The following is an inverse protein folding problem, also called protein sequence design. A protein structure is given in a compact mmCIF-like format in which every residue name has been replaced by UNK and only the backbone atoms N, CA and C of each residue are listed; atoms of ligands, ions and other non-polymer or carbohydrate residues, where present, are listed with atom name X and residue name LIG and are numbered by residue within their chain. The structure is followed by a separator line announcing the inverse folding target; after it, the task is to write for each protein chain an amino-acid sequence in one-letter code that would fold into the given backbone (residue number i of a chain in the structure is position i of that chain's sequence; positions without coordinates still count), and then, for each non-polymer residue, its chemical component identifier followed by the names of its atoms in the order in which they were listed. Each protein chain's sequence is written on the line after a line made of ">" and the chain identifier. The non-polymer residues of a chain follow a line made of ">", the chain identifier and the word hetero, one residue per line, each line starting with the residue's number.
data_IF_565518998323
#
_entry.id   IF_565518998323
#
_cell.length_a   1.000
_cell.length_b   1.000
_cell.length_c   1.000
_cell.angle_alpha   90.00
_cell.angle_beta   90.00
_cell.angle_gamma   90.00
#
_symmetry.space_group_name_H-M   'P 1'
#
loop_
_entity.id
_entity.type
_entity.pdbx_description
1 polymer ?
#
# COMPACT_ATOMS: atom_id res chain seq x y z
N UNK A 1 42.55 2.52 29.14
CA UNK A 1 41.51 1.78 30.21
C UNK A 1 40.49 3.38 30.52
N UNK A 2 38.80 2.76 29.94
CA UNK A 2 37.58 3.77 30.74
C UNK A 2 37.10 3.57 29.42
N UNK A 3 35.85 3.03 29.20
CA UNK A 3 34.84 2.63 28.87
C UNK A 3 33.98 3.62 28.88
N UNK A 4 32.66 3.93 27.80
CA UNK A 4 31.27 4.72 28.17
C UNK A 4 31.34 5.99 27.39
N UNK A 5 30.39 6.21 26.36
CA UNK A 5 29.04 5.69 26.89
C UNK A 5 28.46 5.38 25.07
N UNK A 6 27.86 4.63 24.54
CA UNK A 6 26.71 4.91 23.27
C UNK A 6 25.71 5.86 23.75
N UNK A 7 25.54 6.55 22.70
CA UNK A 7 24.27 7.64 22.17
C UNK A 7 23.31 6.78 21.43
N UNK A 8 22.80 5.62 21.57
CA UNK A 8 22.08 5.16 20.87
C UNK A 8 21.20 6.31 19.96
N UNK A 9 21.42 6.19 18.65
CA UNK A 9 20.67 6.93 17.57
C UNK A 9 19.71 5.30 16.96
N UNK A 10 18.67 5.19 18.31
CA UNK A 10 17.67 4.96 17.73
C UNK A 10 16.61 5.82 17.49
N UNK A 11 16.85 6.63 16.31
CA UNK A 11 15.47 7.17 15.58
C UNK A 11 14.84 5.86 14.95
N UNK A 12 13.63 6.46 14.75
CA UNK A 12 13.01 5.52 14.02
C UNK A 12 12.98 4.69 12.82
N UNK A 13 13.56 3.40 12.64
CA UNK A 13 14.38 2.88 11.61
C UNK A 13 13.58 2.97 10.43
N UNK A 14 12.86 3.92 9.98
CA UNK A 14 12.00 3.76 8.89
C UNK A 14 12.53 4.54 7.82
N UNK A 15 12.59 3.72 6.41
CA UNK A 15 13.21 4.33 5.54
C UNK A 15 14.46 3.05 5.04
N UNK A 16 14.60 1.84 5.75
CA UNK A 16 15.50 0.59 5.37
C UNK A 16 14.94 0.10 4.14
N UNK A 17 15.95 -0.22 3.36
CA UNK A 17 15.23 -1.15 2.01
C UNK A 17 14.71 -2.86 2.68
N UNK A 18 13.33 -2.54 2.32
CA UNK A 18 12.97 -3.58 2.66
C UNK A 18 13.51 -4.46 2.10
N UNK A 19 13.60 -6.00 2.73
CA UNK A 19 13.89 -7.41 2.21
C UNK A 19 13.10 -8.02 0.77
N UNK A 20 13.71 -8.44 -0.23
CA UNK A 20 13.24 -8.82 -1.63
C UNK A 20 11.91 -10.08 -1.27
N UNK A 21 12.23 -10.70 0.09
CA UNK A 21 11.62 -12.13 0.20
C UNK A 21 10.10 -11.68 0.91
N UNK A 22 10.24 -10.06 1.62
CA UNK A 22 9.47 -9.37 2.26
C UNK A 22 8.28 -8.94 1.52
N UNK A 23 8.81 -8.46 0.13
CA UNK A 23 8.59 -7.53 -0.74
C UNK A 23 7.59 -8.84 -1.64
N UNK A 24 8.38 -10.13 -2.13
CA UNK A 24 7.50 -10.81 -2.95
C UNK A 24 6.41 -11.62 -1.62
N UNK A 25 6.57 -11.76 -0.53
CA UNK A 25 5.30 -12.32 0.20
C UNK A 25 4.30 -11.56 0.32
N UNK A 26 4.71 -10.34 0.56
CA UNK A 26 3.20 -9.13 0.41
C UNK A 26 2.37 -9.56 -1.06
N UNK A 27 3.41 -9.04 -1.66
CA UNK A 27 3.03 -8.81 -3.32
C UNK A 27 1.81 -10.28 -3.34
N UNK A 28 2.69 -11.62 -3.15
CA UNK A 28 2.01 -12.84 -3.00
C UNK A 28 0.50 -12.52 -2.29
N UNK A 29 0.43 -11.85 -1.48
CA UNK A 29 -1.32 -11.73 -0.71
C UNK A 29 -1.55 -10.73 -1.56
N UNK A 30 -1.47 -9.63 -1.96
CA UNK A 30 -2.10 -8.79 -2.61
C UNK A 30 -2.21 -9.34 -4.02
N UNK A 31 -1.53 -9.93 -4.69
CA UNK A 31 -1.86 -10.73 -6.10
C UNK A 31 -3.12 -11.61 -5.44
N UNK A 32 -3.04 -12.38 -4.88
CA UNK A 32 -4.10 -13.13 -4.57
C UNK A 32 -5.33 -13.09 -4.41
N UNK A 33 -5.49 -11.56 -3.60
CA UNK A 33 -6.50 -10.85 -3.53
C UNK A 33 -7.01 -9.80 -4.63
N UNK A 34 -5.99 -9.24 -5.21
CA UNK A 34 -6.33 -9.09 -6.84
C UNK A 34 -7.25 -9.75 -7.50
N UNK A 35 -6.59 -10.85 -7.46
CA UNK A 35 -7.18 -12.11 -8.24
C UNK A 35 -9.16 -12.03 -7.98
N UNK A 36 -9.32 -12.13 -6.60
CA UNK A 36 -10.02 -12.37 -5.71
C UNK A 36 -11.03 -11.56 -6.17
N UNK A 37 -10.69 -10.15 -5.99
CA UNK A 37 -11.39 -8.98 -6.61
C UNK A 37 -12.11 -8.46 -7.44
N UNK A 38 -10.55 -8.53 -8.90
CA UNK A 38 -11.19 -8.83 -9.96
C UNK A 38 -11.25 -9.62 -11.21
N UNK A 39 -11.42 -11.00 -10.72
CA UNK A 39 -11.06 -11.96 -11.65
C UNK A 39 -10.34 -12.08 -13.08
N UNK A 40 -8.82 -10.67 -12.40
CA UNK A 40 -8.27 -10.76 -13.63
C UNK A 40 -6.46 -11.29 -12.99
N UNK A 41 -5.86 -12.13 -13.91
CA UNK A 41 -4.22 -12.10 -13.26
C UNK A 41 -3.29 -11.07 -13.70
N UNK A 42 -2.73 -10.64 -12.37
CA UNK A 42 -1.57 -9.53 -12.48
C UNK A 42 -0.42 -9.56 -12.96
N UNK A 43 0.19 -10.84 -13.67
CA UNK A 43 1.19 -11.15 -14.34
C UNK A 43 1.77 -10.27 -14.92
N UNK A 44 1.23 -9.18 -16.14
CA UNK A 44 1.50 -8.04 -16.69
C UNK A 44 1.92 -6.65 -15.93
N UNK A 45 2.00 -6.93 -14.51
CA UNK A 45 1.92 -5.15 -13.53
C UNK A 45 3.52 -5.55 -12.24
N UNK A 46 4.13 -6.92 -12.72
CA UNK A 46 4.60 -7.57 -11.80
C UNK A 46 5.93 -6.34 -11.03
N UNK A 47 6.78 -6.15 -12.35
CA UNK A 47 7.47 -5.05 -11.90
C UNK A 47 7.20 -4.06 -11.01
N UNK A 48 6.40 -3.18 -11.51
CA UNK A 48 5.69 -1.77 -11.20
C UNK A 48 4.95 -1.84 -9.67
N UNK A 49 4.20 -3.11 -9.92
CA UNK A 49 3.88 -3.95 -8.57
C UNK A 49 5.02 -3.79 -7.08
N UNK A 50 6.24 -4.75 -7.63
CA UNK A 50 7.11 -4.82 -6.66
C UNK A 50 7.56 -3.26 -6.44
N UNK A 51 7.63 -2.41 -7.33
CA UNK A 51 8.48 -0.77 -6.97
C UNK A 51 7.31 -0.76 -5.82
N UNK A 52 6.18 -0.28 -6.33
CA UNK A 52 5.18 0.03 -5.77
C UNK A 52 4.83 -0.61 -3.78
N UNK A 53 5.57 -2.07 -3.97
CA UNK A 53 5.25 -2.64 -2.38
C UNK A 53 6.49 -2.60 -2.14
N UNK A 54 7.72 -1.98 -2.29
CA UNK A 54 8.82 -1.92 -1.87
C UNK A 54 8.80 -0.16 -1.31
N UNK A 55 8.23 0.39 -2.20
CA UNK A 55 8.06 1.68 -1.51
C UNK A 55 7.32 2.14 -0.13
N UNK A 56 5.80 1.42 0.02
CA UNK A 56 5.32 1.03 0.63
C UNK A 56 5.79 0.50 1.96
N UNK A 57 6.44 -0.93 1.87
CA UNK A 57 7.13 -1.12 2.75
C UNK A 57 8.43 -0.50 3.67
N UNK A 58 8.85 0.52 2.95
CA UNK A 58 9.86 1.58 3.64
C UNK A 58 9.44 2.39 4.70
N UNK A 59 7.93 2.53 4.40
CA UNK A 59 6.92 3.36 5.55
C UNK A 59 6.69 2.69 6.64
N UNK A 60 6.88 0.74 6.36
CA UNK A 60 6.95 0.15 7.46
C UNK A 60 7.69 0.17 8.09
N UNK A 61 7.61 0.05 9.69
CA UNK A 61 8.64 -0.29 10.77
C UNK A 61 9.68 -1.35 10.45
N UNK A 62 10.73 -1.42 11.20
CA UNK A 62 11.41 -2.68 10.81
C UNK A 62 11.08 -3.78 11.99
N UNK A 63 10.17 -3.43 12.79
CA UNK A 63 10.34 -4.57 13.69
C UNK A 63 8.57 -5.00 13.29
N UNK A 64 7.99 -4.45 12.84
CA UNK A 64 6.74 -5.15 12.16
C UNK A 64 6.74 -5.68 11.17
N UNK A 65 7.92 -5.50 9.99
CA UNK A 65 7.91 -5.82 8.55
C UNK A 65 7.99 -7.62 8.84
N UNK A 66 8.19 -8.15 9.57
CA UNK A 66 8.16 -9.95 9.93
C UNK A 66 6.72 -10.16 9.71
N UNK A 67 6.18 -9.92 10.92
CA UNK A 67 4.49 -9.11 10.71
C UNK A 67 3.43 -8.74 9.39
N UNK A 68 3.81 -7.90 9.07
CA UNK A 68 3.52 -7.04 8.09
C UNK A 68 2.53 -8.16 6.97
N UNK A 69 2.98 -9.05 6.37
CA UNK A 69 2.04 -9.79 5.73
C UNK A 69 0.47 -10.51 5.69
N UNK A 70 0.70 -10.70 7.52
CA UNK A 70 -0.53 -11.27 8.27
C UNK A 70 -1.56 -9.71 8.49
N UNK A 71 -0.71 -8.97 8.91
CA UNK A 71 -1.56 -7.56 9.55
C UNK A 71 -1.68 -7.38 7.97
N UNK A 72 -1.55 -6.78 7.10
CA UNK A 72 -2.26 -6.63 5.46
C UNK A 72 -3.39 -7.55 5.37
N UNK A 73 -2.84 -9.04 5.19
CA UNK A 73 -3.50 -9.94 5.10
C UNK A 73 -4.92 -9.84 5.50
N UNK A 74 -5.01 -9.41 7.23
CA UNK A 74 -6.33 -9.20 7.73
C UNK A 74 -6.72 -8.12 7.83
N UNK A 75 -6.02 -7.02 7.42
CA UNK A 75 -6.74 -5.26 6.86
C UNK A 75 -7.88 -5.58 5.65
N UNK A 76 -6.82 -6.23 4.41
CA UNK A 76 -7.55 -6.86 3.16
C UNK A 76 -8.96 -7.71 3.53
N UNK A 77 -8.91 -8.49 4.41
CA UNK A 77 -9.81 -9.36 4.79
C UNK A 77 -10.89 -8.28 5.36
N UNK A 78 -10.80 -7.39 6.42
CA UNK A 78 -11.57 -6.85 7.08
C UNK A 78 -12.18 -5.59 5.96
N UNK A 79 -11.55 -5.16 5.25
CA UNK A 79 -12.26 -3.84 4.78
C UNK A 79 -12.22 -4.07 3.17
N UNK A 80 -12.18 -5.49 2.95
CA UNK A 80 -13.26 -6.31 1.46
C UNK A 80 -13.92 -5.79 0.93
N UNK A 81 -15.01 -5.24 1.27
CA UNK A 81 -16.72 -4.89 1.00
C UNK A 81 -16.32 -3.54 0.49
N UNK A 82 -14.88 -2.49 0.91
CA UNK A 82 -14.47 -1.43 0.57
C UNK A 82 -13.55 -1.05 -0.50
N UNK A 83 -13.06 -2.31 -0.84
CA UNK A 83 -12.03 -2.42 -1.90
C UNK A 83 -12.53 -2.93 -2.89
N UNK A 84 -13.94 -3.76 -2.77
CA UNK A 84 -15.00 -3.89 -3.90
C UNK A 84 -15.53 -2.64 -4.60
N UNK A 85 -16.25 -1.78 -3.72
CA UNK A 85 -16.70 -0.32 -4.03
C UNK A 85 -15.48 0.33 -5.06
N UNK A 86 -14.25 0.22 -4.40
CA UNK A 86 -12.97 1.08 -5.07
C UNK A 86 -12.68 0.67 -6.32
N UNK A 87 -12.76 -0.99 -6.49
CA UNK A 87 -12.95 -1.75 -7.75
C UNK A 87 -14.08 -1.39 -8.49
N UNK A 88 -15.31 -1.86 -8.25
CA UNK A 88 -16.56 -1.25 -9.01
C UNK A 88 -16.23 0.04 -9.85
N UNK A 89 -15.48 0.80 -9.18
CA UNK A 89 -15.55 2.23 -9.73
C UNK A 89 -14.62 2.58 -10.43
N UNK A 90 -13.48 2.26 -10.32
CA UNK A 90 -12.29 2.71 -11.02
C UNK A 90 -11.39 1.63 -11.35
N UNK A 91 -11.94 0.48 -11.19
CA UNK A 91 -11.11 -0.77 -11.45
C UNK A 91 -11.00 -0.82 -13.05
N UNK A 92 -10.72 -2.10 -13.55
CA UNK A 92 -10.61 -2.47 -15.38
C UNK A 92 -11.94 -1.90 -15.90
N UNK A 93 -13.20 -2.75 -15.08
CA UNK A 93 -14.40 -2.89 -15.70
C UNK A 93 -15.51 -1.46 -15.15
N UNK A 94 -14.90 -0.74 -14.07
CA UNK A 94 -15.60 0.56 -13.03
C UNK A 94 -15.40 1.60 -14.55
N UNK A 95 -16.78 2.70 -13.70
CA UNK A 95 -17.01 3.48 -14.48
C UNK A 95 -16.17 4.31 -14.77
N UNK A 96 -15.12 4.75 -13.86
CA UNK A 96 -14.16 5.56 -14.01
C UNK A 96 -12.68 4.78 -13.92
N UNK A 97 -12.93 3.56 -15.12
CA UNK A 97 -11.35 2.85 -15.33
C UNK A 97 -10.64 3.83 -15.94
N UNK A 98 -9.01 3.51 -15.34
CA UNK A 98 -8.02 4.39 -15.92
C UNK A 98 -7.96 5.79 -15.82
N UNK A 99 -8.81 6.21 -14.21
CA UNK A 99 -8.51 7.28 -13.72
C UNK A 99 -7.00 6.99 -12.75
N UNK A 100 -7.24 6.09 -12.14
CA UNK A 100 -6.61 5.93 -10.89
C UNK A 100 -5.70 4.44 -11.49
N UNK A 101 -4.26 5.01 -12.01
CA UNK A 101 -3.36 4.28 -12.59
C UNK A 101 -2.71 2.92 -11.44
N UNK A 102 -2.85 3.53 -10.08
CA UNK A 102 -1.99 2.71 -9.25
C UNK A 102 -3.17 1.38 -8.71
N UNK A 103 -4.43 1.37 -9.43
CA UNK A 103 -5.48 0.73 -8.64
C UNK A 103 -5.41 -0.76 -9.92
N UNK A 104 -4.94 -0.42 -10.71
CA UNK A 104 -4.79 -1.74 -12.09
C UNK A 104 -3.45 -2.65 -11.32
N UNK A 105 -2.39 -1.62 -10.74
CA UNK A 105 -1.72 -2.73 -9.60
C UNK A 105 -1.84 -3.30 -8.42
N UNK A 106 -1.84 -4.81 -8.14
CA UNK A 106 -1.75 -5.32 -6.87
C UNK A 106 -1.19 -4.81 -5.54
N UNK A 107 -0.16 -3.76 -5.55
CA UNK A 107 0.71 -3.22 -4.95
C UNK A 107 -0.53 -2.30 -4.39
N UNK A 108 -1.54 -1.81 -4.65
CA UNK A 108 -2.46 -0.61 -4.47
C UNK A 108 -3.18 -1.11 -3.00
N UNK A 109 -3.38 -2.25 -3.00
CA UNK A 109 -3.62 -2.67 -1.83
C UNK A 109 -2.39 -2.64 -0.11
N UNK A 110 -1.61 -2.18 -0.31
CA UNK A 110 -0.88 -1.65 0.17
C UNK A 110 -0.44 -0.52 0.47
N UNK A 111 -1.22 0.13 -0.61
CA UNK A 111 -1.49 1.36 -0.41
C UNK A 111 -2.56 2.21 0.18
N UNK A 112 -3.60 1.51 0.21
CA UNK A 112 -4.76 1.64 1.03
C UNK A 112 -4.49 1.61 2.58
N UNK A 113 -3.63 0.07 2.53
CA UNK A 113 -3.39 0.17 4.20
C UNK A 113 -2.12 1.38 4.69
N UNK A 114 -1.64 2.01 4.02
CA UNK A 114 -0.27 2.73 4.17
C UNK A 114 -1.06 4.10 4.27
N UNK A 115 -1.92 4.48 3.31
CA UNK A 115 -3.13 5.37 3.60
C UNK A 115 -3.53 5.77 4.99
N UNK A 116 -4.34 4.80 5.19
CA UNK A 116 -5.34 4.55 6.72
C UNK A 116 -4.10 4.77 8.38
N UNK A 117 -2.95 4.37 7.33
CA UNK A 117 -2.24 4.08 9.32
C UNK A 117 -1.12 5.00 8.90
N UNK A 118 -0.63 5.59 7.85
CA UNK A 118 0.63 6.51 8.16
C UNK A 118 0.60 7.24 6.49
N UNK A 119 0.16 8.06 6.29
CA UNK A 119 0.00 8.64 5.07
C UNK A 119 0.75 9.99 5.04
N UNK A 120 1.19 10.94 6.00
CA UNK A 120 2.14 11.21 5.74
C UNK A 120 3.87 11.10 5.81
N UNK A 121 3.96 9.25 6.00
CA UNK A 121 5.18 8.88 5.63
C UNK A 121 4.91 8.36 4.23
N UNK A 122 3.87 7.84 3.46
CA UNK A 122 3.87 7.70 2.44
C UNK A 122 4.24 8.56 1.26
N UNK A 123 3.34 9.59 1.77
CA UNK A 123 3.89 10.93 0.64
C UNK A 123 5.23 11.41 0.75
N UNK A 124 5.92 11.31 2.02
CA UNK A 124 7.53 11.33 2.41
C UNK A 124 8.41 10.55 1.42
N UNK A 125 8.05 8.97 1.65
CA UNK A 125 8.70 8.50 0.85
C UNK A 125 8.49 8.05 -0.66
N UNK A 126 7.23 8.48 -1.17
CA UNK A 126 6.68 8.45 -2.12
C UNK A 126 7.26 9.64 -3.68
N UNK A 127 7.57 10.70 -2.72
CA UNK A 127 8.29 11.96 -3.35
C UNK A 127 9.80 12.03 -2.97
N UNK A 128 10.23 11.06 -2.51
CA UNK A 128 11.64 10.93 -1.85
C UNK A 128 12.35 9.77 -3.24
N UNK A 129 11.14 8.59 -3.79
CA UNK A 129 11.25 7.96 -4.69
C UNK A 129 11.35 8.40 -5.84
N UNK A 130 10.75 9.48 -6.13
CA UNK A 130 10.45 10.55 -7.19
C UNK A 130 9.36 9.67 -8.40
N UNK A 131 8.30 9.32 -7.54
CA UNK A 131 7.08 9.01 -8.17
C UNK A 131 6.07 9.85 -8.42
N UNK A 132 5.06 9.75 -9.03
CA UNK A 132 4.39 10.90 -9.42
C UNK A 132 3.06 10.97 -8.12
N UNK A 133 3.72 11.68 -7.95
CA UNK A 133 2.71 12.82 -6.39
C UNK A 133 1.25 12.90 -6.63
N UNK A 134 1.01 13.41 -7.96
CA UNK A 134 -0.60 13.31 -8.64
C UNK A 134 -1.13 11.93 -8.67
N UNK A 135 -0.44 10.65 -8.76
CA UNK A 135 -0.90 10.06 -8.81
C UNK A 135 -1.37 8.91 -7.79
N UNK A 136 -0.66 8.90 -6.52
CA UNK A 136 -0.74 8.93 -5.22
C UNK A 136 -2.19 9.48 -4.46
N UNK A 137 -1.72 11.10 -4.86
CA UNK A 137 -2.98 12.17 -4.47
C UNK A 137 -4.42 11.32 -4.60
N UNK A 138 -4.20 11.59 -6.00
CA UNK A 138 -5.30 11.03 -6.43
C UNK A 138 -6.31 10.02 -5.82
N UNK A 139 -5.46 8.56 -5.60
CA UNK A 139 -5.43 7.05 -5.18
C UNK A 139 -5.95 7.62 -3.63
N UNK A 140 -5.21 8.57 -3.57
CA UNK A 140 -5.58 8.59 -2.05
C UNK A 140 -6.92 9.55 -1.35
N UNK A 141 -7.55 10.58 -2.19
CA UNK A 141 -8.29 11.12 -2.41
C UNK A 141 -9.91 10.01 -2.73
N UNK A 142 -9.38 9.10 -3.78
CA UNK A 142 -10.45 8.52 -4.03
C UNK A 142 -10.97 6.83 -2.83
N UNK A 143 -9.39 6.68 -2.27
CA UNK A 143 -10.03 5.72 -1.03
C UNK A 143 -10.41 6.40 0.22
N UNK A 144 -10.11 7.60 0.17
CA UNK A 144 -10.59 8.11 1.54
C UNK A 144 -12.13 8.51 1.28
N UNK A 145 -12.17 9.56 0.57
CA UNK A 145 -13.28 10.04 0.04
C UNK A 145 -14.47 9.40 -0.28
N UNK A 146 -14.13 8.85 -1.72
CA UNK A 146 -15.15 8.32 -2.06
C UNK A 146 -15.69 6.35 -2.23
N UNK A 147 -14.65 5.98 -1.20
CA UNK A 147 -14.74 4.77 -0.87
C UNK A 147 -15.17 4.83 0.66
N UNK A 148 -15.87 5.83 0.99
CA UNK A 148 -16.52 6.35 2.47
C UNK A 148 -17.45 6.04 2.37
N UNK A 149 -18.22 5.01 3.36
CA UNK A 149 -19.79 4.66 3.23
C UNK A 149 -20.37 6.01 3.73
N UNK A 150 -20.62 6.88 2.86
CA UNK A 150 -21.74 7.78 3.23
C UNK A 150 -23.08 7.02 3.90
N UNK A 151 -22.39 6.65 4.55
CA UNK A 151 -23.77 6.91 6.01
C UNK A 151 -24.02 8.19 6.37
N UNK A 152 -25.34 8.41 5.98
CA UNK A 152 -26.13 9.35 4.87
C UNK A 152 -26.58 10.40 6.12
N UNK A 153 -26.06 11.44 5.74
CA UNK A 153 -26.40 12.94 6.17
C UNK A 153 -26.75 14.19 4.78
N UNK A 154 -27.89 13.64 4.35
CA UNK A 154 -29.40 14.56 4.46
C UNK A 154 -30.33 13.91 3.59
#
# INVERSE_FOLDING_TARGET
>A
MGFGRSADRDGPEEGSEASPELIEQVRAVSETHYAAVTGTSSDQWDHESREVVGIALRTVRMAERDTYPQTLETYLHERRARLERLWQRYGPNGMFAGELALIDLPGCFVLCERIDNSPLWLEGMWSQEGQEETALERFQDSWLYDTSDKGGER
#
